data_IF_697334983731
#
_entry.id   IF_697334983731
#
_cell.length_a   1.000
_cell.length_b   1.000
_cell.length_c   1.000
_cell.angle_alpha   90.00
_cell.angle_beta   90.00
_cell.angle_gamma   90.00
#
_symmetry.space_group_name_H-M   'P 1'
#
loop_
_entity.id
_entity.type
_entity.pdbx_description
1 polymer ?
#
# COMPACT_ATOMS: atom_id res chain seq x y z
N UNK A 1 -8.58 5.70 24.20
CA UNK A 1 -7.57 5.59 24.83
C UNK A 1 -6.97 5.11 23.94
N UNK A 2 -7.06 6.08 22.73
CA UNK A 2 -5.80 5.66 21.49
C UNK A 2 -4.86 7.10 22.07
N UNK A 3 -4.46 7.89 23.18
CA UNK A 3 -3.72 8.64 23.40
C UNK A 3 -2.53 8.81 23.36
N UNK A 4 -2.02 7.23 22.88
CA UNK A 4 -0.18 7.36 22.50
C UNK A 4 0.37 7.21 21.38
N UNK A 5 -0.48 6.94 20.29
CA UNK A 5 -0.34 6.93 18.55
C UNK A 5 -0.16 8.22 18.15
N UNK A 6 1.28 9.29 18.38
CA UNK A 6 1.75 9.98 17.97
C UNK A 6 2.09 9.90 16.56
N UNK A 7 1.64 9.96 15.71
CA UNK A 7 2.62 9.75 14.40
C UNK A 7 3.16 11.01 14.08
N UNK A 8 2.99 11.88 15.00
CA UNK A 8 4.16 12.86 14.77
C UNK A 8 5.47 12.42 15.06
N UNK A 9 6.20 11.17 15.70
CA UNK A 9 7.17 11.21 15.72
C UNK A 9 8.13 9.87 15.28
N UNK A 10 6.92 9.60 14.21
CA UNK A 10 7.39 8.58 12.94
C UNK A 10 7.68 8.88 11.99
N UNK A 11 7.53 10.37 11.31
CA UNK A 11 7.20 10.82 10.43
C UNK A 11 7.51 12.51 10.63
N UNK A 12 9.08 12.68 9.49
CA UNK A 12 9.52 14.12 9.58
C UNK A 12 8.42 15.39 9.01
N UNK A 13 7.63 15.99 9.80
CA UNK A 13 6.02 16.41 10.21
C UNK A 13 5.89 17.04 9.49
N UNK A 14 6.15 17.83 8.62
CA UNK A 14 6.29 19.13 7.53
C UNK A 14 4.63 19.22 6.68
N UNK A 15 4.39 18.12 6.19
CA UNK A 15 3.35 18.09 5.13
C UNK A 15 2.60 17.00 5.24
N UNK A 16 1.60 16.62 6.02
CA UNK A 16 0.47 15.48 6.13
C UNK A 16 -0.94 16.10 6.67
N UNK A 17 -1.80 16.18 5.43
CA UNK A 17 -3.26 16.13 5.61
C UNK A 17 -3.90 14.97 6.00
N UNK A 18 -3.83 14.34 7.21
CA UNK A 18 -4.77 13.19 7.70
C UNK A 18 -6.37 13.69 6.92
N UNK A 19 -7.08 13.09 5.82
CA UNK A 19 -8.29 13.32 5.93
C UNK A 19 -8.96 12.03 6.26
N UNK A 20 -9.51 11.85 7.70
CA UNK A 20 -10.49 11.41 8.06
C UNK A 20 -11.84 11.17 7.64
N UNK A 21 -11.90 10.72 7.28
CA UNK A 21 -13.32 10.81 6.37
C UNK A 21 -14.30 10.01 6.89
N UNK A 22 -15.09 10.71 7.86
CA UNK A 22 -15.90 9.48 8.45
C UNK A 22 -17.42 9.13 8.36
N UNK A 23 -18.11 8.07 8.48
CA UNK A 23 -18.97 6.78 8.63
C UNK A 23 -19.56 6.80 7.38
N UNK A 24 -19.41 5.59 7.34
CA UNK A 24 -20.40 3.98 7.66
C UNK A 24 -19.66 2.83 7.55
N UNK A 25 -20.19 1.55 8.07
CA UNK A 25 -19.28 0.48 8.86
C UNK A 25 -17.92 0.15 8.39
N UNK A 26 -16.97 0.02 9.12
CA UNK A 26 -16.05 -0.65 9.72
C UNK A 26 -14.65 -0.64 8.40
N UNK A 27 -14.83 0.84 7.91
CA UNK A 27 -13.71 1.01 7.19
C UNK A 27 -12.50 2.24 7.76
N UNK A 28 -11.37 1.68 7.73
CA UNK A 28 -10.40 2.96 8.76
C UNK A 28 -9.86 3.02 7.25
N UNK A 29 -9.60 4.28 6.64
CA UNK A 29 -8.93 4.89 5.14
C UNK A 29 -7.58 5.96 6.46
N UNK A 30 -6.32 5.48 5.66
CA UNK A 30 -5.36 6.04 5.97
C UNK A 30 -4.50 6.73 4.89
N UNK A 31 -4.20 8.24 4.50
CA UNK A 31 -3.40 8.67 3.20
C UNK A 31 -2.59 9.12 3.93
N UNK A 32 -1.12 8.65 3.08
CA UNK A 32 0.15 9.59 3.97
C UNK A 32 0.84 10.22 3.01
N UNK A 33 1.21 11.38 3.37
CA UNK A 33 2.16 11.95 2.24
C UNK A 33 3.56 12.26 2.87
N UNK A 34 4.74 12.06 1.67
CA UNK A 34 5.97 12.25 2.34
C UNK A 34 6.76 11.12 2.88
N UNK A 35 8.25 11.60 3.25
CA UNK A 35 8.92 10.00 3.62
C UNK A 35 8.40 9.51 4.79
N UNK A 36 8.48 8.11 5.34
CA UNK A 36 8.06 7.84 6.22
C UNK A 36 9.68 6.97 6.16
N UNK A 37 10.35 7.18 7.41
CA UNK A 37 11.70 6.47 8.09
C UNK A 37 11.29 5.32 8.37
N UNK A 38 10.38 5.19 9.10
CA UNK A 38 10.13 3.76 10.00
C UNK A 38 8.76 3.48 9.97
N UNK A 39 8.34 2.43 9.13
CA UNK A 39 7.06 1.79 9.37
C UNK A 39 7.19 0.64 10.30
N UNK A 40 5.47 1.13 11.06
CA UNK A 40 5.54 0.12 12.50
C UNK A 40 6.02 -1.13 12.45
N UNK A 41 6.21 -2.18 13.26
CA UNK A 41 6.86 -3.56 12.61
C UNK A 41 5.99 -4.78 13.51
N UNK A 42 4.83 -4.30 14.13
CA UNK A 42 4.00 -5.14 14.43
C UNK A 42 2.81 -4.72 13.70
N UNK A 43 1.74 -5.64 13.54
CA UNK A 43 -0.09 -5.09 12.74
C UNK A 43 -0.74 -4.32 14.23
N UNK A 44 -0.11 -4.58 15.71
CA UNK A 44 -0.82 -4.09 16.43
C UNK A 44 -0.48 -2.30 16.55
N UNK A 45 0.70 -2.09 16.02
CA UNK A 45 0.87 -0.45 16.14
C UNK A 45 0.30 0.44 14.75
N UNK A 46 -0.75 -0.08 13.89
CA UNK A 46 -1.34 0.27 12.79
C UNK A 46 -2.97 0.30 13.37
N UNK A 47 -3.72 1.15 12.69
CA UNK A 47 -4.74 1.43 13.15
C UNK A 47 -5.54 -0.08 12.81
N UNK A 48 -6.25 -0.13 14.16
CA UNK A 48 -7.19 -1.61 13.72
C UNK A 48 -8.24 -1.49 12.74
N UNK A 49 -8.88 -2.58 12.28
CA UNK A 49 -9.09 -2.60 10.81
C UNK A 49 -8.60 -1.25 9.94
N UNK A 50 -7.16 -1.18 9.58
CA UNK A 50 -7.09 -0.54 8.70
C UNK A 50 -7.13 -1.37 7.20
N UNK A 51 -8.49 -0.40 5.92
CA UNK A 51 -9.35 -1.19 5.36
C UNK A 51 -8.70 -0.34 3.78
N UNK A 52 -8.25 0.46 4.01
CA UNK A 52 -7.68 1.14 2.46
C UNK A 52 -6.07 2.39 3.11
N UNK A 53 -5.03 1.80 2.38
CA UNK A 53 -3.79 2.82 2.81
C UNK A 53 -3.63 3.41 1.46
N UNK A 54 -3.20 4.33 1.45
CA UNK A 54 -3.13 5.70 0.33
C UNK A 54 -1.58 6.04 0.69
N UNK A 55 -0.13 6.19 0.01
CA UNK A 55 0.92 6.33 0.28
C UNK A 55 1.26 6.97 -0.94
N UNK A 56 2.09 8.14 -0.92
CA UNK A 56 2.50 9.63 -1.59
C UNK A 56 3.78 9.63 -1.14
N UNK A 57 4.96 9.64 -1.67
CA UNK A 57 6.48 9.95 -1.87
C UNK A 57 6.85 9.91 -0.32
N UNK A 58 6.27 8.24 -0.09
CA UNK A 58 6.70 7.50 1.14
C UNK A 58 8.28 6.94 1.04
N UNK A 59 8.78 6.92 -0.21
CA UNK A 59 10.00 6.11 -0.45
C UNK A 59 10.22 5.11 0.57
N UNK A 60 9.29 4.43 -0.04
CA UNK A 60 9.71 2.71 0.76
C UNK A 60 10.32 1.97 -0.04
N UNK A 61 10.99 1.16 0.57
CA UNK A 61 12.19 0.08 -0.05
C UNK A 61 11.13 -1.39 0.19
N UNK A 62 11.64 -2.17 -0.69
CA UNK A 62 11.69 -3.65 -1.06
C UNK A 62 11.63 -4.46 0.73
N UNK A 63 11.48 -4.43 1.63
CA UNK A 63 11.93 -4.72 2.93
C UNK A 63 10.26 -4.27 3.93
N UNK A 64 9.63 -3.00 2.98
CA UNK A 64 8.63 -2.53 3.37
C UNK A 64 7.54 -3.27 3.02
N UNK A 65 7.27 -3.99 2.23
CA UNK A 65 6.22 -4.92 1.31
C UNK A 65 5.60 -6.15 2.61
N UNK A 66 6.74 -6.53 3.29
CA UNK A 66 6.13 -7.46 3.88
C UNK A 66 5.55 -6.93 5.47
N UNK A 67 5.86 -6.20 5.41
CA UNK A 67 5.03 -5.18 6.99
C UNK A 67 3.28 -4.90 6.42
N UNK A 68 3.50 -4.20 5.47
CA UNK A 68 2.52 -3.79 4.87
C UNK A 68 1.43 -5.48 4.68
N UNK A 69 1.78 -6.18 4.22
CA UNK A 69 1.03 -7.04 3.98
C UNK A 69 0.82 -8.07 5.64
N UNK A 70 1.06 -7.55 6.76
CA UNK A 70 1.06 -7.48 7.92
C UNK A 70 -0.70 -6.95 8.05
N UNK A 71 -1.29 -6.05 7.36
CA UNK A 71 -2.66 -5.65 7.26
C UNK A 71 -3.14 -6.62 6.92
N UNK A 72 -4.26 -7.32 7.89
CA UNK A 72 -4.78 -8.71 7.38
C UNK A 72 -6.11 -7.97 7.04
N UNK A 73 -6.70 -6.46 7.66
CA UNK A 73 -7.86 -6.29 6.94
C UNK A 73 -7.66 -5.14 5.86
N UNK A 74 -6.33 -4.96 5.19
CA UNK A 74 -6.21 -4.32 4.05
C UNK A 74 -7.42 -4.39 2.60
N UNK A 75 -8.36 -3.71 2.58
CA UNK A 75 -9.10 -4.02 1.22
C UNK A 75 -8.46 -3.18 -0.14
N UNK A 76 -8.02 -1.85 -0.07
CA UNK A 76 -7.39 -1.24 -0.92
C UNK A 76 -5.80 -0.77 -0.74
N UNK A 77 -4.85 -0.92 -0.89
CA UNK A 77 -3.67 -0.33 -1.78
C UNK A 77 -3.42 0.51 -2.66
N UNK A 78 -3.05 1.41 -2.55
CA UNK A 78 -2.34 2.72 -3.13
C UNK A 78 -1.12 3.14 -2.98
N UNK A 79 -0.19 2.70 -4.12
CA UNK A 79 1.16 3.61 -3.83
C UNK A 79 1.52 4.55 -4.92
N UNK A 80 1.61 5.63 -4.75
CA UNK A 80 1.49 7.01 -5.44
C UNK A 80 2.97 7.49 -5.52
N UNK A 81 3.10 8.08 -6.68
CA UNK A 81 4.06 9.24 -6.59
C UNK A 81 5.66 9.05 -5.68
N UNK A 82 6.40 8.36 -6.15
CA UNK A 82 7.59 8.04 -5.98
C UNK A 82 7.54 7.40 -4.42
N UNK A 83 6.56 6.69 -3.87
CA UNK A 83 6.14 6.28 -2.53
C UNK A 83 6.83 5.05 -2.58
N UNK A 84 7.51 4.48 -3.20
CA UNK A 84 8.13 3.28 -3.65
C UNK A 84 9.76 3.24 -3.99
N UNK A 85 10.21 3.35 -3.57
CA UNK A 85 11.98 3.37 -3.94
C UNK A 85 13.12 2.21 -4.45
N UNK A 86 12.56 0.96 -3.57
CA UNK A 86 12.67 -0.38 -4.56
C UNK A 86 12.62 -0.60 -6.14
N UNK A 87 13.58 -1.24 -6.12
CA UNK A 87 13.45 -2.10 -7.82
C UNK A 87 12.60 -3.30 -7.65
N UNK A 88 12.62 -4.29 -7.00
CA UNK A 88 11.52 -4.99 -7.04
C UNK A 88 10.51 -5.25 -5.56
N UNK A 89 9.37 -5.27 -5.99
CA UNK A 89 8.18 -5.48 -5.60
C UNK A 89 7.51 -6.83 -5.36
N UNK A 90 7.86 -7.83 -4.07
CA UNK A 90 7.39 -8.83 -4.35
C UNK A 90 6.39 -8.93 -2.92
N UNK A 91 5.17 -9.67 -3.46
CA UNK A 91 3.91 -10.36 -2.61
C UNK A 91 3.69 -11.56 -2.34
N UNK A 92 4.29 -11.42 -1.02
CA UNK A 92 4.62 -13.29 -0.22
C UNK A 92 3.59 -14.03 -0.50
N UNK A 93 3.92 -15.10 -0.56
CA UNK A 93 2.45 -16.35 -0.49
C UNK A 93 1.61 -15.96 0.68
N UNK A 94 0.21 -16.01 0.58
CA UNK A 94 -0.48 -15.50 1.75
C UNK A 94 -0.32 -14.22 1.66
N UNK A 95 0.05 -13.18 1.40
CA UNK A 95 -0.08 -11.53 1.67
C UNK A 95 -1.21 -10.92 1.15
N UNK A 96 -1.45 -10.33 1.72
CA UNK A 96 -2.90 -9.63 1.56
C UNK A 96 -4.12 -10.42 1.35
N UNK A 97 -4.30 -10.76 2.45
CA UNK A 97 -5.65 -11.32 2.15
C UNK A 97 -6.70 -10.79 1.71
N UNK A 98 -6.99 -10.34 2.31
CA UNK A 98 -8.26 -8.94 1.94
C UNK A 98 -8.38 -7.84 0.61
N UNK A 99 -7.05 -7.97 0.24
CA UNK A 99 -6.86 -7.21 -1.08
C UNK A 99 -7.52 -7.11 -2.13
N UNK A 100 -8.16 -6.11 -2.33
CA UNK A 100 -9.19 -6.22 -3.76
C UNK A 100 -8.88 -5.32 -4.45
N UNK A 101 -8.32 -3.88 -4.19
CA UNK A 101 -7.89 -3.04 -4.87
C UNK A 101 -5.74 -2.73 -5.05
N UNK A 102 -5.24 -2.94 -5.87
CA UNK A 102 -4.26 -2.60 -6.04
C UNK A 102 -3.79 -1.84 -6.77
N UNK A 103 -3.04 -0.31 -6.47
CA UNK A 103 -2.95 0.47 -7.50
C UNK A 103 -1.19 0.78 -7.23
N UNK A 104 -0.64 1.50 -8.45
CA UNK A 104 1.06 1.72 -8.67
C UNK A 104 0.72 2.54 -9.84
N UNK A 105 0.96 3.77 -9.29
CA UNK A 105 1.41 4.94 -9.16
C UNK A 105 2.58 6.06 -9.57
N UNK A 106 3.28 6.14 -11.16
CA UNK A 106 4.48 6.99 -10.50
C UNK A 106 5.05 6.49 -9.75
N UNK A 107 5.66 4.99 -9.99
CA UNK A 107 6.59 4.53 -9.17
C UNK A 107 7.61 4.25 -10.20
N UNK A 108 8.90 5.36 -10.09
CA UNK A 108 10.07 5.45 -11.25
C UNK A 108 11.09 4.31 -11.07
N UNK A 109 11.26 4.00 -10.32
CA UNK A 109 12.14 2.87 -9.35
C UNK A 109 11.85 1.76 -9.92
N UNK A 110 10.47 1.11 -10.17
CA UNK A 110 10.32 0.08 -9.72
C UNK A 110 10.50 -0.78 -10.83
N UNK A 111 10.79 -1.74 -10.98
CA UNK A 111 11.55 -2.44 -12.58
C UNK A 111 10.68 -4.04 -12.44
N UNK A 112 10.52 -4.67 -11.25
CA UNK A 112 9.79 -5.65 -11.33
C UNK A 112 8.79 -6.22 -10.09
N UNK A 113 7.95 -6.65 -10.72
CA UNK A 113 6.40 -7.28 -9.82
C UNK A 113 6.57 -8.68 -9.78
N UNK A 114 6.96 -8.99 -8.66
CA UNK A 114 7.01 -10.43 -8.33
C UNK A 114 5.61 -10.89 -7.44
N UNK A 115 4.64 -11.54 -7.91
CA UNK A 115 3.84 -11.93 -6.90
C UNK A 115 3.77 -13.67 -7.08
N UNK A 116 3.89 -14.41 -5.75
CA UNK A 116 4.13 -16.14 -5.18
C UNK A 116 2.32 -16.48 -5.18
N UNK A 117 2.57 -17.80 -5.64
CA UNK A 117 1.60 -18.04 -5.36
C UNK A 117 0.31 -18.08 -4.04
N UNK A 118 -1.09 -18.10 -4.21
CA UNK A 118 -1.76 -17.40 -3.53
C UNK A 118 -1.71 -16.37 -2.87
N UNK A 119 -1.07 -15.21 -3.50
CA UNK A 119 -0.55 -13.60 -2.87
C UNK A 119 -1.94 -13.52 -3.23
N UNK A 120 -2.46 -11.90 -2.57
CA UNK A 120 -3.75 -10.94 -2.79
C UNK A 120 -4.97 -12.21 -3.48
N UNK A 121 -5.67 -13.13 -2.82
CA UNK A 121 -5.82 -13.79 -3.36
C UNK A 121 -7.77 -13.74 -3.40
N UNK A 122 -8.15 -12.22 -3.54
CA UNK A 122 -9.07 -11.70 -3.33
C UNK A 122 -9.27 -10.52 -4.15
N UNK A 123 -7.89 -10.53 -5.22
CA UNK A 123 -7.99 -9.50 -5.89
C UNK A 123 -8.55 -9.13 -6.67
N UNK A 124 -9.20 -8.35 -7.48
CA UNK A 124 -10.55 -7.66 -8.45
C UNK A 124 -10.31 -6.87 -9.07
N UNK A 125 -9.39 -6.13 -8.72
CA UNK A 125 -8.56 -5.11 -9.84
C UNK A 125 -7.21 -4.33 -9.50
N UNK A 126 -7.08 -4.33 -10.67
CA UNK A 126 -5.25 -3.83 -10.41
C UNK A 126 -4.64 -2.76 -11.72
N UNK A 127 -3.87 -1.49 -11.25
CA UNK A 127 -4.19 -0.23 -12.03
C UNK A 127 -2.24 -0.29 -12.16
N UNK A 128 -2.04 -0.43 -13.08
CA UNK A 128 -0.81 0.27 -13.35
C UNK A 128 -0.08 1.66 -14.02
N UNK A 129 0.35 2.80 -13.66
CA UNK A 129 0.24 3.91 -14.19
C UNK A 129 1.68 4.49 -14.15
N UNK A 130 2.06 5.14 -15.44
CA UNK A 130 3.14 5.90 -15.18
C UNK A 130 4.47 4.90 -14.52
N UNK A 131 4.52 3.82 -14.39
CA UNK A 131 6.03 3.25 -14.01
C UNK A 131 6.80 2.32 -14.80
N UNK A 132 8.58 2.45 -14.39
CA UNK A 132 8.85 2.33 -15.20
C UNK A 132 8.78 1.72 -16.69
N UNK A 133 8.87 1.58 -17.88
CA UNK A 133 8.41 1.18 -19.01
C UNK A 133 9.11 -0.04 -19.39
N UNK A 134 10.04 -0.73 -18.38
CA UNK A 134 10.95 -1.66 -18.76
C UNK A 134 10.09 -3.31 -17.84
N UNK A 135 8.77 -2.93 -17.06
CA UNK A 135 8.57 -3.64 -15.96
C UNK A 135 7.89 -5.19 -16.41
N UNK A 136 8.06 -5.71 -16.38
CA UNK A 136 7.56 -7.24 -16.15
C UNK A 136 6.17 -7.52 -15.20
N UNK A 137 5.25 -7.55 -15.83
CA UNK A 137 3.65 -7.57 -15.02
C UNK A 137 3.62 -9.23 -14.96
N UNK A 138 3.03 -10.02 -13.66
CA UNK A 138 2.68 -11.54 -13.70
C UNK A 138 1.33 -11.69 -14.51
N UNK A 139 0.97 -12.60 -15.61
CA UNK A 139 0.44 -12.97 -16.36
C UNK A 139 -1.05 -13.08 -15.76
N UNK A 140 -1.38 -13.28 -14.15
CA UNK A 140 -2.70 -13.19 -13.25
C UNK A 140 -3.18 -11.74 -12.92
N UNK A 141 -2.01 -10.58 -13.36
CA UNK A 141 -2.30 -9.23 -12.90
C UNK A 141 -2.78 -8.98 -14.16
N UNK A 142 -2.32 -9.31 -15.25
CA UNK A 142 -2.85 -8.56 -16.40
C UNK A 142 -3.76 -8.88 -17.25
N UNK A 143 -4.68 -9.69 -16.44
CA UNK A 143 -5.96 -10.45 -16.90
C UNK A 143 -7.37 -9.33 -15.62
N UNK A 144 -6.88 -8.64 -14.65
CA UNK A 144 -7.50 -8.22 -13.58
C UNK A 144 -8.62 -6.98 -14.85
N UNK A 145 -9.52 -6.39 -14.25
CA UNK A 145 -10.01 -5.35 -15.17
C UNK A 145 -9.22 -4.19 -13.96
N UNK A 146 -9.26 -2.95 -14.81
CA UNK A 146 -9.05 -1.70 -14.13
C UNK A 146 -9.55 -1.47 -12.94
N UNK A 147 -9.83 -0.46 -12.15
CA UNK A 147 -10.49 -0.23 -10.84
C UNK A 147 -11.65 0.92 -11.32
N UNK A 148 -12.52 1.08 -11.29
CA UNK A 148 -13.24 2.27 -11.50
C UNK A 148 -12.92 3.29 -10.58
N UNK A 149 -12.62 4.33 -11.43
CA UNK A 149 -12.35 5.44 -10.85
C UNK A 149 -13.32 5.96 -9.43
N UNK A 150 -12.72 6.54 -8.24
CA UNK A 150 -13.08 6.94 -7.06
C UNK A 150 -12.91 8.60 -7.23
#
# INVERSE_FOLDING_TARGET
>A
MWDAFDARNLIDLQELEIREIPYTNMNFILQLEGKINILPRSSDEFPPNLSVLVLYGSLLKEDSIPILEMLSSLTILHLGNDSFSGKKMVFSMAGFPQLQVLRLSWLRLLETLVVESEAMPRLKYFSIEDCNNQWMVPERLRMLPLPQEW
#
